data_IF_558438496226
#
_entry.id   IF_558438496226
#
_cell.length_a   1.000
_cell.length_b   1.000
_cell.length_c   1.000
_cell.angle_alpha   90.00
_cell.angle_beta   90.00
_cell.angle_gamma   90.00
#
_symmetry.space_group_name_H-M   'P 1'
#
loop_
_entity.id
_entity.type
_entity.pdbx_description
1 polymer ?
#
# COMPACT_ATOMS: atom_id res chain seq x y z
N UNK A 1 6.26 -78.37 -49.51
CA UNK A 1 5.99 -77.62 -50.97
C UNK A 1 5.35 -76.68 -51.33
N UNK A 2 6.54 -75.30 -51.49
CA UNK A 2 6.96 -74.78 -52.33
C UNK A 2 6.33 -73.67 -52.86
N UNK A 3 6.66 -72.74 -52.44
CA UNK A 3 8.08 -71.97 -53.23
C UNK A 3 8.70 -70.44 -52.87
N UNK A 4 8.98 -69.80 -52.09
CA UNK A 4 10.09 -68.96 -52.29
C UNK A 4 9.44 -68.16 -53.66
N UNK A 5 10.46 -66.61 -53.17
CA UNK A 5 10.77 -65.36 -54.04
C UNK A 5 10.90 -64.50 -53.45
N UNK A 6 11.99 -64.12 -52.61
CA UNK A 6 13.64 -63.73 -53.18
C UNK A 6 14.09 -62.32 -53.48
N UNK A 7 15.00 -62.11 -53.19
CA UNK A 7 15.41 -60.86 -52.04
C UNK A 7 16.27 -59.06 -53.14
N UNK A 8 16.36 -58.56 -52.10
CA UNK A 8 17.18 -56.97 -52.42
C UNK A 8 16.18 -55.77 -53.11
N UNK A 9 16.89 -54.89 -52.12
CA UNK A 9 18.12 -54.29 -51.69
C UNK A 9 18.05 -52.76 -51.73
N UNK A 10 18.07 -51.90 -50.54
CA UNK A 10 17.77 -50.50 -50.94
C UNK A 10 17.25 -49.13 -49.60
N UNK A 11 18.47 -49.24 -48.84
CA UNK A 11 18.39 -48.59 -47.76
C UNK A 11 18.10 -46.98 -48.41
N UNK A 12 17.43 -46.37 -47.82
CA UNK A 12 17.93 -45.11 -47.18
C UNK A 12 16.19 -43.96 -46.55
N UNK A 13 16.40 -43.53 -45.83
CA UNK A 13 14.83 -42.47 -45.51
C UNK A 13 13.95 -43.13 -44.52
N UNK A 14 14.03 -42.17 -43.56
CA UNK A 14 13.28 -42.13 -42.29
C UNK A 14 11.93 -41.79 -42.74
N UNK A 15 11.15 -42.70 -42.05
CA UNK A 15 9.67 -41.78 -41.99
C UNK A 15 9.11 -40.64 -41.55
N UNK A 16 8.01 -40.22 -42.24
CA UNK A 16 6.99 -39.29 -41.80
C UNK A 16 7.85 -37.53 -41.41
N UNK A 17 7.17 -36.63 -42.82
CA UNK A 17 7.01 -35.49 -42.41
C UNK A 17 6.42 -35.27 -41.03
N UNK A 18 6.61 -35.07 -39.96
CA UNK A 18 5.76 -33.87 -38.95
C UNK A 18 5.84 -32.78 -39.21
N UNK A 19 4.37 -32.59 -39.39
CA UNK A 19 4.25 -30.90 -39.60
C UNK A 19 4.45 -30.36 -38.44
N UNK A 20 5.37 -29.03 -38.52
CA UNK A 20 5.35 -27.66 -37.76
C UNK A 20 4.18 -28.52 -36.25
N UNK A 21 4.73 -27.83 -34.98
CA UNK A 21 4.39 -27.44 -34.20
C UNK A 21 4.18 -25.96 -33.70
N UNK A 22 2.67 -25.62 -34.04
CA UNK A 22 2.33 -24.07 -34.00
C UNK A 22 1.90 -24.54 -32.53
N UNK A 23 2.24 -24.05 -31.22
CA UNK A 23 1.36 -24.34 -29.98
C UNK A 23 0.14 -23.24 -29.93
N UNK A 24 -0.91 -24.01 -30.22
CA UNK A 24 -2.28 -23.46 -29.98
C UNK A 24 -2.16 -22.30 -29.41
N UNK A 25 -2.30 -21.56 -29.43
CA UNK A 25 -3.29 -20.55 -28.75
C UNK A 25 -4.89 -19.96 -28.72
N UNK A 26 -5.91 -19.84 -28.57
CA UNK A 26 -6.61 -19.19 -28.09
C UNK A 26 -7.89 -20.43 -29.00
N UNK A 27 -8.67 -21.15 -27.85
CA UNK A 27 -10.20 -20.45 -27.87
C UNK A 27 -10.81 -21.32 -27.04
N UNK A 28 -10.55 -20.74 -25.57
CA UNK A 28 -12.20 -21.00 -25.09
C UNK A 28 -12.71 -20.20 -24.78
N UNK A 29 -14.27 -20.38 -26.11
CA UNK A 29 -15.37 -19.35 -25.65
C UNK A 29 -16.17 -19.93 -25.07
N UNK A 30 -16.00 -19.26 -24.04
CA UNK A 30 -16.75 -19.00 -22.71
C UNK A 30 -18.53 -18.90 -22.87
N UNK A 31 -19.32 -19.81 -23.75
CA UNK A 31 -20.68 -19.03 -23.63
C UNK A 31 -21.11 -19.06 -22.45
N UNK A 32 -21.05 -17.78 -21.71
CA UNK A 32 -21.94 -17.63 -21.09
C UNK A 32 -23.53 -16.95 -21.41
N UNK A 33 -24.10 -18.81 -20.97
CA UNK A 33 -25.36 -18.44 -20.88
C UNK A 33 -25.90 -17.67 -19.99
N UNK A 34 -26.25 -16.18 -20.38
CA UNK A 34 -27.04 -15.39 -19.16
C UNK A 34 -28.74 -16.09 -18.35
N UNK A 35 -27.75 -16.37 -17.29
CA UNK A 35 -28.66 -16.46 -16.20
C UNK A 35 -27.41 -17.19 -14.92
N UNK A 36 -28.27 -16.21 -14.15
CA UNK A 36 -26.74 -15.62 -13.14
C UNK A 36 -25.73 -14.79 -13.11
N UNK A 37 -26.00 -13.81 -13.92
CA UNK A 37 -24.85 -12.72 -13.04
C UNK A 37 -25.85 -12.37 -11.60
N UNK A 38 -24.71 -12.54 -11.09
CA UNK A 38 -24.85 -11.58 -9.45
C UNK A 38 -24.01 -10.18 -10.01
N UNK A 39 -25.55 -9.38 -10.66
CA UNK A 39 -25.47 -8.02 -10.35
C UNK A 39 -25.48 -7.62 -8.82
N UNK A 40 -23.88 -7.39 -8.35
CA UNK A 40 -23.55 -6.38 -7.48
C UNK A 40 -23.60 -4.75 -7.77
N UNK A 41 -24.84 -4.45 -8.27
CA UNK A 41 -25.12 -3.86 -9.14
C UNK A 41 -26.73 -3.08 -9.18
N UNK A 42 -27.34 -3.52 -7.88
CA UNK A 42 -28.89 -2.89 -8.22
C UNK A 42 -28.43 -2.02 -6.60
N UNK A 43 -29.08 -0.39 -7.18
CA UNK A 43 -29.01 0.36 -6.61
C UNK A 43 -28.29 1.28 -5.96
N UNK A 44 -28.02 2.03 -6.83
CA UNK A 44 -27.79 3.58 -6.60
C UNK A 44 -26.43 3.89 -5.13
N UNK A 45 -25.85 2.70 -5.16
CA UNK A 45 -24.09 2.88 -4.29
C UNK A 45 -23.34 2.01 -4.99
N UNK A 46 -22.22 3.11 -4.69
CA UNK A 46 -20.96 2.37 -5.00
C UNK A 46 -20.43 1.70 -4.97
N UNK A 47 -20.34 0.82 -5.65
CA UNK A 47 -19.19 -0.48 -4.94
C UNK A 47 -18.10 -0.30 -4.56
N UNK A 48 -17.66 -1.23 -3.23
CA UNK A 48 -16.28 -1.13 -2.53
C UNK A 48 -15.47 -1.71 -3.92
N UNK A 49 -15.55 -2.36 -4.90
CA UNK A 49 -14.37 -1.95 -6.00
C UNK A 49 -14.15 -1.07 -6.53
N UNK A 50 -15.02 -0.12 -6.94
CA UNK A 50 -15.25 1.17 -7.51
C UNK A 50 -14.49 2.20 -6.80
N UNK A 51 -13.94 2.23 -5.53
CA UNK A 51 -12.98 2.59 -4.08
C UNK A 51 -11.51 2.63 -4.78
N UNK A 52 -11.02 1.37 -5.33
CA UNK A 52 -10.28 0.50 -5.98
C UNK A 52 -9.41 1.07 -7.33
N UNK A 53 -10.71 1.34 -8.06
CA UNK A 53 -9.84 1.30 -9.31
C UNK A 53 -9.22 2.41 -9.46
N UNK A 54 -8.99 4.00 -9.16
CA UNK A 54 -7.82 4.62 -8.90
C UNK A 54 -6.57 4.26 -8.00
N UNK A 55 -5.48 3.57 -8.53
CA UNK A 55 -4.07 3.14 -7.94
C UNK A 55 -3.47 4.50 -7.35
N UNK A 56 -2.40 3.47 -6.86
CA UNK A 56 -2.02 4.66 -5.38
C UNK A 56 -1.09 5.89 -6.17
N UNK A 57 -1.20 6.98 -5.62
CA UNK A 57 -0.55 8.45 -6.17
C UNK A 57 -0.09 8.94 -4.80
N UNK A 58 1.24 8.72 -5.03
CA UNK A 58 2.11 9.45 -3.75
C UNK A 58 1.65 11.07 -4.13
N UNK A 59 2.20 11.84 -5.18
CA UNK A 59 1.54 13.30 -5.75
C UNK A 59 0.31 13.45 -5.25
N UNK A 60 -0.81 12.78 -5.15
CA UNK A 60 -2.26 13.19 -5.03
C UNK A 60 -1.89 12.74 -3.28
N UNK A 61 -1.30 11.88 -2.63
CA UNK A 61 -1.43 12.01 -1.29
C UNK A 61 -0.27 13.09 -0.82
N UNK A 62 0.22 13.63 -1.41
CA UNK A 62 1.26 14.41 -0.32
C UNK A 62 0.38 16.22 -0.65
N UNK A 63 -0.81 16.50 -1.46
CA UNK A 63 -1.35 17.33 -1.33
C UNK A 63 -2.64 17.53 -0.63
N UNK A 64 -3.08 16.03 -0.39
CA UNK A 64 -4.08 15.68 1.01
C UNK A 64 -3.67 15.59 2.79
N UNK A 65 -2.23 15.05 2.80
CA UNK A 65 -1.49 15.10 3.95
C UNK A 65 -1.36 16.64 4.32
N UNK A 66 -1.76 17.44 3.90
CA UNK A 66 -1.28 19.29 4.60
C UNK A 66 -1.68 19.41 6.02
N UNK A 67 -2.57 18.63 6.36
CA UNK A 67 -3.19 17.93 7.84
C UNK A 67 -2.61 16.91 8.01
N UNK A 68 -2.59 17.18 9.66
CA UNK A 68 -1.91 15.83 10.84
C UNK A 68 -2.50 14.50 10.39
N UNK A 69 -2.16 13.48 10.04
CA UNK A 69 -2.36 11.97 9.73
C UNK A 69 -1.95 11.42 11.07
N UNK A 70 -2.70 10.73 11.73
CA UNK A 70 -1.97 9.65 12.90
C UNK A 70 -1.61 8.21 12.69
N UNK A 71 -0.77 7.67 12.71
CA UNK A 71 -0.57 6.26 13.04
C UNK A 71 -0.99 5.75 14.07
N UNK A 72 -2.12 5.13 13.81
CA UNK A 72 -3.04 4.06 14.45
C UNK A 72 -2.65 2.79 14.86
N UNK A 73 -2.50 2.13 13.63
CA UNK A 73 -2.14 0.46 13.93
C UNK A 73 -0.49 0.50 13.41
N UNK A 74 0.34 -0.42 13.65
CA UNK A 74 1.24 -1.25 12.73
C UNK A 74 1.23 -2.62 12.83
N UNK A 75 1.77 -3.67 11.61
CA UNK A 75 1.74 -4.72 12.30
C UNK A 75 3.34 -5.54 12.21
N UNK A 76 4.50 -4.64 12.48
CA UNK A 76 5.32 -5.17 12.68
C UNK A 76 6.18 -3.84 14.24
N UNK A 77 7.47 -4.22 14.66
CA UNK A 77 7.87 -3.92 15.68
C UNK A 77 7.47 -3.35 16.64
N UNK A 78 7.13 -4.56 17.91
CA UNK A 78 6.45 -4.43 19.01
C UNK A 78 6.73 -2.83 19.54
N UNK A 79 8.00 -2.70 19.78
CA UNK A 79 8.64 -1.20 20.85
C UNK A 79 8.20 0.49 20.23
N UNK A 80 7.84 0.13 18.93
CA UNK A 80 7.59 1.88 17.74
C UNK A 80 6.84 2.60 18.99
N UNK A 81 5.80 2.18 19.17
CA UNK A 81 4.99 2.63 20.17
C UNK A 81 5.64 3.55 21.50
N UNK A 82 6.61 2.91 22.00
CA UNK A 82 7.50 3.40 22.97
C UNK A 82 8.36 4.20 22.31
N UNK A 83 8.91 3.98 21.55
CA UNK A 83 9.82 5.23 20.76
C UNK A 83 9.51 6.34 19.84
N UNK A 84 8.14 6.20 20.01
CA UNK A 84 6.94 7.31 19.53
C UNK A 84 5.70 7.20 19.41
N UNK A 85 5.25 7.48 20.76
CA UNK A 85 3.80 7.08 21.22
C UNK A 85 3.46 8.56 20.17
N UNK A 86 1.89 8.22 19.98
CA UNK A 86 0.92 9.09 19.48
C UNK A 86 1.31 9.77 18.09
N UNK A 87 2.43 9.20 17.76
CA UNK A 87 3.06 9.76 16.31
C UNK A 87 1.96 10.62 15.30
N UNK A 88 2.41 11.35 14.96
CA UNK A 88 1.81 11.95 13.95
C UNK A 88 2.66 12.82 12.80
N UNK A 89 2.32 12.95 11.11
CA UNK A 89 3.11 13.65 10.57
C UNK A 89 2.49 14.20 9.52
N UNK A 90 2.77 15.46 8.45
CA UNK A 90 1.66 15.89 7.84
C UNK A 90 3.28 16.79 6.48
N UNK A 91 2.72 16.83 5.38
CA UNK A 91 3.68 17.63 4.72
C UNK A 91 3.74 19.38 4.94
N UNK A 92 5.04 19.43 5.57
CA UNK A 92 5.16 20.63 5.83
C UNK A 92 5.30 21.74 4.28
N UNK A 93 6.25 20.93 3.28
CA UNK A 93 6.60 21.73 2.39
C UNK A 93 6.34 20.50 1.22
N UNK A 94 6.12 20.73 -0.15
CA UNK A 94 6.72 19.79 -1.40
C UNK A 94 7.51 20.98 -2.11
N UNK A 95 8.66 20.34 -2.13
CA UNK A 95 9.84 21.25 -2.92
C UNK A 95 9.69 20.80 -4.53
N UNK A 96 9.11 19.75 -4.95
CA UNK A 96 8.81 19.02 -6.53
C UNK A 96 7.22 18.16 -6.63
N UNK A 97 6.58 19.02 -6.66
CA UNK A 97 5.45 18.06 -6.27
C UNK A 97 4.95 16.86 -7.33
N UNK A 98 4.85 15.67 -6.84
CA UNK A 98 4.50 13.97 -6.79
C UNK A 98 6.49 13.70 -6.80
N UNK A 99 7.31 14.38 -6.46
CA UNK A 99 8.62 14.08 -6.38
C UNK A 99 9.51 13.87 -5.06
N UNK A 100 9.51 15.26 -4.77
CA UNK A 100 9.98 15.60 -2.89
C UNK A 100 9.86 16.34 -2.27
N UNK A 101 9.02 15.93 -1.21
CA UNK A 101 8.79 16.66 0.34
C UNK A 101 9.10 16.48 1.05
N UNK A 102 9.15 17.47 2.47
CA UNK A 102 9.40 17.61 3.49
C UNK A 102 8.18 17.15 4.32
N UNK A 103 8.10 16.41 5.09
CA UNK A 103 7.25 15.69 6.08
C UNK A 103 7.60 16.57 7.77
N UNK A 104 7.12 17.29 8.15
CA UNK A 104 7.03 16.98 9.49
C UNK A 104 6.00 16.22 10.28
N UNK A 105 7.14 15.36 11.46
CA UNK A 105 6.20 14.20 12.30
C UNK A 105 6.65 15.24 13.57
N UNK A 106 5.62 14.68 14.39
CA UNK A 106 5.53 15.11 15.96
C UNK A 106 5.00 14.39 17.11
N UNK A 107 5.10 13.76 18.24
CA UNK A 107 5.16 13.11 18.69
C UNK A 107 4.57 13.53 20.57
N UNK A 108 3.89 12.81 21.42
CA UNK A 108 4.08 13.07 22.91
C UNK A 108 4.37 12.08 24.24
N UNK A 109 5.81 11.89 24.41
CA UNK A 109 5.84 10.86 25.06
C UNK A 109 5.25 10.97 26.59
N UNK A 110 4.50 12.11 25.97
CA UNK A 110 3.49 12.18 27.51
C UNK A 110 2.78 13.81 27.73
N UNK A 111 2.04 14.61 28.32
CA UNK A 111 1.33 14.97 28.13
C UNK A 111 1.99 16.41 27.92
N UNK A 112 3.47 16.70 28.67
CA UNK A 112 3.77 17.80 28.52
C UNK A 112 4.74 17.77 28.02
N UNK A 113 5.28 16.81 27.11
CA UNK A 113 6.02 16.92 26.08
C UNK A 113 5.96 17.04 24.92
N UNK A 114 6.57 17.42 23.81
CA UNK A 114 6.67 17.65 22.65
C UNK A 114 7.59 17.35 21.70
N UNK A 115 7.70 16.67 21.35
CA UNK A 115 8.88 16.05 20.26
C UNK A 115 8.62 16.14 18.73
N UNK A 116 9.50 16.78 17.99
CA UNK A 116 9.15 17.17 16.81
C UNK A 116 10.29 16.90 15.92
N UNK A 117 10.28 16.87 14.29
CA UNK A 117 11.20 16.95 13.65
C UNK A 117 10.78 16.87 12.33
N UNK A 118 11.52 16.93 10.91
CA UNK A 118 11.14 16.64 10.27
C UNK A 118 11.89 15.56 8.98
N UNK A 119 11.75 14.90 8.00
CA UNK A 119 11.86 14.03 7.23
C UNK A 119 11.89 14.42 5.32
N UNK A 120 12.93 14.48 4.78
CA UNK A 120 12.83 14.93 3.46
C UNK A 120 12.98 13.46 2.84
N UNK A 121 11.73 13.25 2.06
CA UNK A 121 11.40 12.11 0.96
C UNK A 121 11.74 12.67 -0.06
N UNK A 122 11.73 11.26 -0.93
CA UNK A 122 11.56 11.14 -2.65
C UNK A 122 10.75 10.05 -2.75
N UNK A 123 10.11 10.07 -3.89
CA UNK A 123 8.97 9.23 -4.76
C UNK A 123 9.62 8.26 -5.34
N UNK A 124 8.90 7.59 -5.65
CA UNK A 124 9.44 5.99 -6.74
C UNK A 124 8.08 5.17 -7.03
N UNK A 125 8.20 4.90 -8.34
CA UNK A 125 7.18 3.73 -8.72
C UNK A 125 7.93 2.79 -7.97
N UNK A 126 6.95 1.54 -7.36
CA UNK A 126 7.50 0.10 -6.78
C UNK A 126 8.71 -0.50 -8.68
N UNK A 127 7.40 -0.49 -9.44
CA UNK A 127 7.59 -1.34 -10.86
C UNK A 127 6.81 -0.68 -11.80
N UNK A 128 6.95 -0.68 -13.55
CA UNK A 128 6.33 -0.09 -14.54
C UNK A 128 4.71 -0.41 -14.48
N UNK A 129 4.09 -1.33 -13.46
CA UNK A 129 2.70 -1.65 -13.67
C UNK A 129 1.81 -0.76 -13.14
N UNK A 130 3.23 0.38 -12.12
CA UNK A 130 1.77 1.38 -11.59
C UNK A 130 1.71 2.79 -12.29
N UNK A 131 0.83 3.16 -12.81
CA UNK A 131 0.94 4.63 -13.47
C UNK A 131 0.95 5.68 -13.06
N UNK A 132 1.17 5.95 -11.97
CA UNK A 132 1.26 7.00 -10.60
C UNK A 132 2.61 6.43 -9.70
N UNK A 133 3.64 7.34 -9.08
CA UNK A 133 4.73 7.09 -7.92
C UNK A 133 3.75 6.48 -6.90
N UNK A 134 3.97 5.57 -6.30
CA UNK A 134 3.35 4.77 -4.74
C UNK A 134 3.91 4.14 -3.87
N UNK A 135 5.71 4.65 -3.92
CA UNK A 135 6.21 4.69 -3.01
C UNK A 135 6.82 5.72 -2.42
N UNK A 136 6.77 6.41 -0.71
CA UNK A 136 7.88 7.22 -0.31
C UNK A 136 8.69 6.81 -0.10
N UNK A 137 9.89 7.13 -0.02
CA UNK A 137 10.94 6.95 0.29
C UNK A 137 11.97 7.77 1.71
N UNK A 138 11.88 7.79 2.76
CA UNK A 138 12.29 8.70 3.85
C UNK A 138 14.76 8.30 4.15
N UNK A 139 14.83 8.66 3.79
CA UNK A 139 16.13 8.98 4.45
C UNK A 139 16.52 9.86 5.61
N UNK A 140 17.08 8.99 6.59
CA UNK A 140 17.34 9.78 8.09
C UNK A 140 18.54 8.65 8.73
N UNK A 141 19.25 8.94 9.92
CA UNK A 141 20.20 8.71 10.11
C UNK A 141 19.44 8.65 11.81
N UNK A 142 19.58 6.95 11.92
CA UNK A 142 19.11 6.32 13.30
C UNK A 142 20.57 5.63 13.50
N UNK A 143 20.58 5.95 14.95
CA UNK A 143 21.72 5.62 16.19
C UNK A 143 23.48 5.77 14.92
N UNK A 144 23.36 6.39 14.30
CA UNK A 144 25.14 7.03 13.58
C UNK A 144 24.44 6.25 12.19
N UNK A 145 24.07 5.47 11.88
CA UNK A 145 23.51 4.74 11.04
C UNK A 145 22.97 5.23 9.58
N UNK A 146 23.47 6.07 8.47
CA UNK A 146 22.06 6.02 7.62
C UNK A 146 20.89 5.02 7.26
N UNK A 147 19.71 4.92 7.43
CA UNK A 147 18.66 4.76 7.11
C UNK A 147 18.22 4.71 6.02
N UNK A 148 17.27 4.00 5.18
CA UNK A 148 16.72 4.09 3.86
C UNK A 148 15.49 3.23 4.12
N UNK A 149 14.61 3.90 4.13
CA UNK A 149 13.61 3.26 3.90
C UNK A 149 11.90 3.20 2.83
N UNK A 150 11.50 2.63 2.51
CA UNK A 150 9.92 2.77 1.60
C UNK A 150 9.39 2.80 1.94
N UNK A 151 7.85 3.76 1.83
CA UNK A 151 6.49 3.47 2.49
C UNK A 151 6.01 3.44 1.85
N UNK A 152 5.20 2.02 0.77
CA UNK A 152 4.39 1.76 -0.50
C UNK A 152 3.06 2.03 0.17
N UNK A 153 2.53 2.72 -0.39
CA UNK A 153 0.86 3.06 -0.45
C UNK A 153 0.21 1.71 -1.05
N UNK A 154 -1.02 0.77 0.06
CA UNK A 154 -1.51 -0.11 -0.45
C UNK A 154 -2.98 0.56 -0.65
N UNK A 155 -3.41 1.64 0.02
CA UNK A 155 -4.85 2.34 -0.39
C UNK A 155 -4.60 3.50 0.30
N UNK A 156 -5.32 4.66 -0.33
CA UNK A 156 -5.68 5.56 0.17
C UNK A 156 -6.97 6.45 0.09
N UNK A 157 -8.07 6.93 0.47
CA UNK A 157 -9.21 7.21 0.23
C UNK A 157 -8.90 9.10 -0.24
N UNK A 158 -7.63 9.21 -0.38
CA UNK A 158 -6.87 10.19 -0.56
C UNK A 158 -7.88 12.02 0.15
N UNK A 159 -8.77 11.54 1.43
CA UNK A 159 -9.68 12.42 2.48
C UNK A 159 -9.18 12.26 3.88
N UNK A 160 -9.26 11.26 4.51
CA UNK A 160 -9.00 10.81 5.79
C UNK A 160 -8.10 9.53 6.31
N UNK A 161 -7.91 8.70 5.61
CA UNK A 161 -6.56 7.82 5.82
C UNK A 161 -5.98 7.52 4.57
N UNK A 162 -4.92 6.60 4.74
CA UNK A 162 -3.73 6.06 3.98
C UNK A 162 -3.46 4.67 5.21
N UNK A 163 -3.41 3.75 4.36
CA UNK A 163 -2.86 2.63 4.20
C UNK A 163 -1.35 2.17 3.66
N UNK A 164 -0.09 2.50 4.47
CA UNK A 164 1.00 2.31 3.76
C UNK A 164 1.36 0.68 4.23
N UNK A 165 2.86 0.55 3.85
CA UNK A 165 3.91 -0.75 3.94
C UNK A 165 5.21 -0.66 3.80
N UNK A 166 5.73 -0.85 5.27
CA UNK A 166 7.05 -0.83 4.99
C UNK A 166 8.10 -2.10 5.82
N UNK A 167 9.28 -2.18 5.85
CA UNK A 167 10.15 -2.77 6.03
C UNK A 167 10.01 -2.81 7.61
N UNK A 168 9.82 -1.60 8.48
CA UNK A 168 10.36 -1.53 9.65
C UNK A 168 9.34 -1.56 10.66
N UNK A 169 7.89 -1.16 10.07
CA UNK A 169 6.39 -1.00 10.62
C UNK A 169 5.42 -1.95 9.91
N UNK A 170 6.06 -3.07 9.19
CA UNK A 170 4.99 -3.98 8.33
C UNK A 170 3.54 -2.83 7.61
N UNK A 171 2.34 -3.58 7.81
CA UNK A 171 1.65 -2.89 6.89
C UNK A 171 1.12 -1.46 8.24
N UNK A 172 0.59 -0.17 7.67
CA UNK A 172 0.71 0.85 8.95
C UNK A 172 -0.90 1.17 8.53
N UNK A 173 -1.32 1.93 9.32
CA UNK A 173 -2.65 2.57 9.27
C UNK A 173 -2.74 4.58 10.03
N UNK A 174 -2.93 5.08 8.59
CA UNK A 174 -2.52 6.59 9.48
C UNK A 174 -4.08 6.95 9.17
N UNK A 175 -4.62 8.07 10.01
CA UNK A 175 -5.92 8.44 10.04
C UNK A 175 -5.69 9.99 10.25
N UNK A 176 -6.40 11.17 9.48
CA UNK A 176 -6.48 12.22 9.85
C UNK A 176 -6.79 12.54 11.14
N UNK A 177 -6.30 13.81 11.85
CA UNK A 177 -6.49 13.65 13.04
C UNK A 177 -7.83 14.48 13.51
N UNK A 178 -8.50 15.23 12.57
CA UNK A 178 -9.56 15.70 12.64
C UNK A 178 -10.87 14.47 12.69
N UNK A 179 -10.58 13.92 11.67
CA UNK A 179 -10.96 12.32 11.70
C UNK A 179 -11.49 11.72 13.25
N UNK A 180 -10.47 11.23 13.99
CA UNK A 180 -9.96 10.66 14.81
C UNK A 180 -10.74 11.10 15.84
N UNK A 181 -11.06 12.78 15.84
CA UNK A 181 -11.42 13.56 16.92
C UNK A 181 -13.09 13.74 16.96
N UNK A 182 -13.20 13.57 15.72
CA UNK A 182 -15.16 14.34 15.29
C UNK A 182 -15.95 13.12 15.25
N UNK A 183 -15.39 12.17 14.27
CA UNK A 183 -16.11 10.52 14.01
C UNK A 183 -16.05 9.91 14.80
N UNK A 184 -14.88 9.47 15.95
CA UNK A 184 -14.35 8.40 16.80
C UNK A 184 -14.82 7.31 16.33
N UNK A 185 -14.43 7.06 15.01
CA UNK A 185 -14.77 5.80 14.22
C UNK A 185 -13.61 5.78 13.40
N UNK A 186 -13.01 4.66 12.74
CA UNK A 186 -12.14 4.52 11.44
C UNK A 186 -12.96 3.90 10.67
N UNK A 187 -12.22 5.36 9.38
CA UNK A 187 -12.41 5.02 8.36
C UNK A 187 -12.79 3.58 7.33
N UNK A 188 -13.75 2.91 7.33
CA UNK A 188 -14.20 1.55 6.92
C UNK A 188 -12.64 1.12 5.68
N UNK A 189 -13.34 1.82 4.68
CA UNK A 189 -12.23 1.11 4.10
C UNK A 189 -10.46 0.99 3.65
N UNK A 190 -10.12 1.65 5.05
CA UNK A 190 -9.00 1.32 5.23
C UNK A 190 -8.98 0.74 6.71
N UNK A 191 -9.27 0.54 7.29
CA UNK A 191 -9.12 -0.52 8.32
C UNK A 191 -9.69 -1.92 7.43
N UNK A 192 -10.33 -2.37 6.59
CA UNK A 192 -10.77 -3.48 5.76
C UNK A 192 -9.04 -3.35 4.70
N UNK A 193 -8.64 -2.50 4.63
CA UNK A 193 -7.50 -2.96 3.54
C UNK A 193 -6.30 -3.46 4.93
N UNK A 194 -6.20 -2.41 6.13
CA UNK A 194 -5.15 -3.10 6.82
C UNK A 194 -5.62 -4.72 7.15
N UNK A 195 -6.67 -4.84 7.53
CA UNK A 195 -7.10 -6.06 7.95
C UNK A 195 -6.67 -7.22 6.95
N UNK A 196 -7.23 -6.87 5.62
CA UNK A 196 -6.50 -7.97 4.18
C UNK A 196 -5.38 -7.49 4.70
N UNK A 197 -4.32 -7.27 4.09
CA UNK A 197 -2.79 -7.08 4.08
C UNK A 197 -2.30 -7.55 5.64
N UNK A 198 -2.95 -7.59 6.61
CA UNK A 198 -2.21 -8.49 8.30
C UNK A 198 -3.01 -9.91 8.42
N UNK A 199 -4.03 -10.19 7.66
CA UNK A 199 -4.91 -11.43 7.54
C UNK A 199 -3.98 -12.42 8.09
N UNK A 200 -2.47 -12.86 7.19
CA UNK A 200 -2.12 -14.10 8.02
C UNK A 200 -1.15 -13.70 9.33
N UNK A 201 -0.97 -12.42 9.57
CA UNK A 201 0.03 -12.55 10.95
C UNK A 201 -0.61 -11.80 12.19
N UNK A 202 -2.42 -11.71 11.45
CA UNK A 202 -2.92 -11.23 13.06
C UNK A 202 -2.69 -10.05 13.98
N UNK A 203 -1.12 -9.64 13.80
CA UNK A 203 -0.21 -8.68 14.52
C UNK A 203 -1.16 -7.45 14.56
N UNK A 204 -1.37 -6.95 15.36
CA UNK A 204 -1.83 -5.02 15.49
C UNK A 204 -0.82 -4.39 16.41
N UNK A 205 -0.72 -3.72 16.51
CA UNK A 205 -0.08 -2.82 17.48
C UNK A 205 0.11 -1.41 17.13
N UNK A 206 -1.07 -0.91 18.26
CA UNK A 206 -1.46 0.21 18.60
C UNK A 206 -0.87 1.79 19.06
N UNK A 207 -0.64 2.56 18.52
CA UNK A 207 0.13 3.65 18.22
C UNK A 207 -0.72 4.57 18.47
N UNK A 208 -1.85 5.12 18.07
CA UNK A 208 -2.72 6.09 18.84
C UNK A 208 -3.53 5.49 19.50
N UNK A 209 -3.25 5.63 21.11
CA UNK A 209 -4.40 5.17 22.10
C UNK A 209 -5.49 6.29 22.38
N UNK A 210 -6.68 6.05 21.78
CA UNK A 210 -7.86 6.92 21.93
C UNK A 210 -8.31 8.14 23.20
N UNK A 211 -7.92 7.69 24.42
CA UNK A 211 -7.93 8.29 25.64
C UNK A 211 -6.59 8.75 25.86
N UNK A 212 -5.67 8.73 25.71
CA UNK A 212 -3.94 9.06 25.81
C UNK A 212 -3.98 10.24 25.15
N UNK A 213 -3.93 9.86 23.81
CA UNK A 213 -3.55 10.73 23.01
C UNK A 213 -3.56 12.36 22.30
N UNK A 214 -4.87 12.36 22.66
CA UNK A 214 -5.81 13.41 23.12
C UNK A 214 -5.30 14.49 24.17
N UNK A 215 -4.67 14.17 25.18
CA UNK A 215 -4.13 14.58 26.10
C UNK A 215 -2.62 15.32 25.94
N UNK A 216 -2.31 14.47 24.76
CA UNK A 216 -0.60 15.20 24.34
C UNK A 216 -0.57 16.34 23.68
N UNK A 217 0.39 17.25 24.13
CA UNK A 217 0.85 18.68 23.42
C UNK A 217 0.90 18.52 21.81
N UNK A 218 1.24 16.79 21.58
CA UNK A 218 1.20 17.08 19.98
C UNK A 218 -0.10 16.91 19.20
N UNK A 219 -1.12 16.83 20.04
CA UNK A 219 -2.31 17.12 19.51
C UNK A 219 -3.20 18.43 19.22
N UNK A 220 -2.99 19.32 21.31
CA UNK A 220 -3.06 20.14 21.21
C UNK A 220 -2.51 21.39 20.37
N UNK A 221 -0.84 21.18 20.05
CA UNK A 221 -0.51 22.29 19.50
C UNK A 221 0.06 21.56 18.06
N UNK A 222 -0.46 22.55 16.71
CA UNK A 222 -0.39 22.07 15.94
C UNK A 222 0.62 23.21 15.16
N UNK A 223 2.69 22.32 15.36
CA UNK A 223 2.90 23.63 15.00
C UNK A 223 2.96 23.44 13.35
N UNK A 224 3.13 24.73 13.53
CA UNK A 224 2.86 25.80 12.28
C UNK A 224 4.29 25.27 10.90
N UNK A 225 4.10 26.04 10.10
CA UNK A 225 5.52 26.18 9.56
C UNK A 225 6.29 26.94 9.92
N UNK A 226 7.07 27.11 10.89
CA UNK A 226 7.72 28.08 11.71
C UNK A 226 7.94 28.46 13.06
N UNK A 227 8.30 27.42 14.27
CA UNK A 227 8.89 27.51 15.15
C UNK A 227 10.19 27.73 15.43
#
# INVERSE_FOLDING_TARGET
QSERGQCAGGMVGVTCVFAIAVPLLLQAVFAITAENTCDAGGGGGSSVVSHFLQGPDVGKLMNYTKELHCLVYHSANATFKTEMPCLCARVSLIERPGEHATYLYQFSPNETYLLAGTNKVETRRTDEAYKHKNEIVSKYVRGGNYVKESFRILYADYRSCVVLNSTSLGTQLWVKLTHLREQKEMPYLCSLTYDLATKDSGVRHMVYDWKKCPEGRSYKENLGPGS
#
